data_IF_886634603257
#
_entry.id   IF_886634603257
#
_cell.length_a   1.000
_cell.length_b   1.000
_cell.length_c   1.000
_cell.angle_alpha   90.00
_cell.angle_beta   90.00
_cell.angle_gamma   90.00
#
_symmetry.space_group_name_H-M   'P 1'
#
loop_
_entity.id
_entity.type
_entity.pdbx_description
1 polymer ?
#
# COMPACT_ATOMS: atom_id res chain seq x y z
N UNK A 1 -7.26 10.38 12.45
CA UNK A 1 -6.56 9.08 13.00
C UNK A 1 -5.78 8.56 12.27
N UNK A 2 -6.40 7.73 10.89
CA UNK A 2 -5.49 7.68 9.91
C UNK A 2 -4.61 8.62 9.44
N UNK A 3 -4.58 9.70 9.28
CA UNK A 3 -3.57 10.51 8.57
C UNK A 3 -2.54 10.77 9.42
N UNK A 4 -2.72 10.90 11.16
CA UNK A 4 -1.37 10.84 11.84
C UNK A 4 -1.02 10.03 11.63
N UNK A 5 -1.38 8.40 11.55
CA UNK A 5 -0.49 7.01 11.64
C UNK A 5 0.02 6.75 10.51
N UNK A 6 -0.18 7.45 9.24
CA UNK A 6 0.40 7.40 7.76
C UNK A 6 1.36 8.51 7.59
N UNK A 7 1.25 9.63 8.47
CA UNK A 7 2.58 10.54 8.53
C UNK A 7 3.54 10.25 9.02
N UNK A 8 3.00 9.54 10.88
CA UNK A 8 4.18 9.43 12.08
C UNK A 8 5.16 8.16 10.74
N UNK A 9 4.10 6.94 10.43
CA UNK A 9 5.16 6.04 9.34
C UNK A 9 6.01 6.74 8.64
N UNK A 10 5.69 7.31 7.49
CA UNK A 10 6.70 7.84 6.75
C UNK A 10 8.15 8.81 6.90
N UNK A 11 7.93 9.33 8.46
CA UNK A 11 8.72 10.20 8.88
C UNK A 11 9.65 9.17 9.63
N UNK A 12 9.10 7.72 9.92
CA UNK A 12 10.05 6.68 10.40
C UNK A 12 10.92 5.95 9.28
N UNK A 13 10.06 5.77 8.27
CA UNK A 13 10.17 5.34 6.77
C UNK A 13 12.08 6.86 6.27
N UNK A 14 11.91 7.44 6.26
CA UNK A 14 12.86 8.03 6.69
C UNK A 14 14.11 8.64 7.12
N UNK A 15 14.33 7.90 8.13
CA UNK A 15 15.27 7.66 8.98
C UNK A 15 16.42 7.01 8.31
N UNK A 16 16.34 5.97 7.62
CA UNK A 16 17.27 5.29 6.87
C UNK A 16 17.85 6.19 5.60
N UNK A 17 18.71 5.97 5.45
CA UNK A 17 19.70 5.91 4.25
C UNK A 17 19.29 4.92 2.94
N UNK A 18 19.11 4.17 3.77
CA UNK A 18 18.66 2.66 2.50
C UNK A 18 17.41 3.10 2.04
N UNK A 19 16.16 3.32 2.73
CA UNK A 19 14.96 3.81 2.18
C UNK A 19 15.08 4.96 1.38
N UNK A 20 15.79 5.96 1.96
CA UNK A 20 15.95 7.27 0.91
C UNK A 20 16.27 6.80 -0.40
N UNK A 21 17.44 5.98 -0.52
CA UNK A 21 18.64 5.85 -2.07
C UNK A 21 17.29 4.84 -2.62
N UNK A 22 16.45 4.01 -2.06
CA UNK A 22 15.35 3.54 -2.90
C UNK A 22 14.41 4.47 -2.96
N UNK A 23 13.60 5.08 -2.57
CA UNK A 23 13.20 6.21 -2.77
C UNK A 23 13.60 6.82 -3.91
N UNK A 24 14.71 7.45 -3.86
CA UNK A 24 15.19 8.19 -4.76
C UNK A 24 14.71 7.63 -6.23
N UNK A 25 15.52 6.39 -6.17
CA UNK A 25 15.42 5.21 -7.42
C UNK A 25 13.84 4.95 -8.27
N UNK A 26 13.30 4.90 -7.41
CA UNK A 26 12.33 4.35 -7.79
C UNK A 26 11.45 5.46 -8.18
N UNK A 27 11.21 6.45 -7.86
CA UNK A 27 10.52 7.69 -8.48
C UNK A 27 10.86 8.74 -9.17
N UNK A 28 12.45 8.55 -9.68
CA UNK A 28 13.15 8.63 -10.50
C UNK A 28 12.58 7.44 -11.86
N UNK A 29 12.67 6.41 -11.88
CA UNK A 29 11.89 5.12 -12.67
C UNK A 29 10.49 5.20 -13.18
N UNK A 30 9.90 5.32 -12.14
CA UNK A 30 8.22 5.40 -11.88
C UNK A 30 7.67 6.70 -12.46
N UNK A 31 8.31 7.59 -12.07
CA UNK A 31 7.67 9.06 -12.33
C UNK A 31 8.49 9.96 -13.18
N UNK A 32 9.60 9.58 -13.50
CA UNK A 32 10.57 10.69 -13.86
C UNK A 32 11.38 12.03 -12.68
N UNK A 33 10.71 11.65 -11.17
CA UNK A 33 10.74 12.79 -10.61
C UNK A 33 10.97 12.58 -8.69
N UNK A 34 12.65 12.41 -8.74
CA UNK A 34 13.12 11.99 -7.61
C UNK A 34 12.58 12.58 -7.11
N UNK A 35 11.44 14.23 -6.79
CA UNK A 35 11.42 15.03 -5.80
C UNK A 35 10.25 14.77 -5.06
N UNK A 36 9.70 13.51 -5.54
CA UNK A 36 8.57 12.70 -5.25
C UNK A 36 8.61 12.37 -3.59
N UNK A 37 9.86 12.27 -2.86
CA UNK A 37 10.36 11.97 -1.77
C UNK A 37 9.96 12.83 -0.61
N UNK A 38 9.73 14.24 -1.01
CA UNK A 38 9.81 15.67 -0.72
C UNK A 38 8.25 15.49 -0.25
N UNK A 39 7.46 15.70 -2.04
CA UNK A 39 6.32 16.33 -2.26
C UNK A 39 5.18 15.35 -1.83
N UNK A 40 5.05 13.99 -2.27
CA UNK A 40 4.43 13.21 -2.13
C UNK A 40 3.50 12.80 -1.07
N UNK A 41 3.98 13.57 0.31
CA UNK A 41 2.81 13.48 1.50
C UNK A 41 1.84 14.10 1.43
N UNK A 42 2.56 15.44 0.79
CA UNK A 42 1.22 16.45 0.68
C UNK A 42 -0.01 16.07 -0.10
N UNK A 43 0.45 14.86 -0.81
CA UNK A 43 -0.21 15.03 -2.39
C UNK A 43 -0.99 13.79 -1.37
N UNK A 44 -0.50 12.74 -0.81
CA UNK A 44 -1.23 12.07 0.29
C UNK A 44 -2.64 12.66 1.25
N UNK A 45 -1.90 13.85 1.78
CA UNK A 45 -2.96 14.24 2.49
C UNK A 45 -3.76 15.39 1.84
N UNK A 46 -3.58 15.95 0.60
CA UNK A 46 -4.63 16.24 0.30
C UNK A 46 -5.64 15.40 -0.58
N UNK A 47 -5.99 14.03 -0.13
CA UNK A 47 -6.90 12.86 -0.45
C UNK A 47 -7.74 13.45 0.03
N UNK A 48 -9.49 13.70 -0.72
CA UNK A 48 -10.36 13.98 0.75
C UNK A 48 -11.67 12.61 0.54
N UNK A 49 -12.48 12.66 1.28
CA UNK A 49 -13.50 11.32 1.43
C UNK A 49 -13.94 10.77 0.24
N UNK A 50 -14.34 11.45 -0.44
CA UNK A 50 -14.93 11.46 -1.96
C UNK A 50 -14.05 10.24 -2.50
N UNK A 51 -13.25 11.00 -2.90
CA UNK A 51 -11.21 10.12 -4.02
C UNK A 51 -11.02 8.74 -3.06
N UNK A 52 -11.82 8.50 -1.66
CA UNK A 52 -11.43 7.40 -1.58
C UNK A 52 -12.95 6.34 -1.76
N UNK A 53 -13.70 6.98 -1.59
CA UNK A 53 -15.71 6.48 -1.93
C UNK A 53 -15.34 6.23 -2.92
N UNK A 54 -14.66 6.68 -4.23
CA UNK A 54 -14.69 6.78 -5.77
C UNK A 54 -13.95 5.75 -5.60
N UNK A 55 -12.43 5.32 -5.20
CA UNK A 55 -11.66 4.37 -5.04
C UNK A 55 -12.03 3.08 -5.04
N UNK A 56 -12.41 3.14 -3.51
CA UNK A 56 -13.14 1.88 -3.28
C UNK A 56 -14.60 2.04 -3.97
N UNK A 57 -15.07 2.26 -4.72
CA UNK A 57 -16.19 1.61 -5.85
C UNK A 57 -15.53 0.96 -7.26
N UNK A 58 -14.63 1.57 -7.55
CA UNK A 58 -14.12 1.39 -8.66
C UNK A 58 -13.09 0.38 -8.67
N UNK A 59 -12.54 -0.05 -7.36
CA UNK A 59 -11.64 -1.06 -7.12
C UNK A 59 -11.86 -2.32 -6.41
N UNK A 60 -12.88 -1.67 -5.55
CA UNK A 60 -13.58 -2.93 -4.52
C UNK A 60 -14.71 -3.36 -5.14
N UNK A 61 -14.47 -4.40 -6.17
CA UNK A 61 -15.60 -4.69 -6.93
C UNK A 61 -15.68 -6.76 -7.28
N UNK A 62 -16.56 -7.26 -7.02
CA UNK A 62 -16.84 -8.39 -7.06
C UNK A 62 -15.77 -9.15 -8.52
N UNK A 63 -16.07 -8.76 -9.00
CA UNK A 63 -15.16 -9.16 -10.51
C UNK A 63 -13.28 -8.98 -10.20
N UNK A 64 -13.44 -7.86 -9.52
CA UNK A 64 -11.62 -7.96 -9.14
C UNK A 64 -11.11 -8.82 -7.81
N UNK A 65 -12.05 -9.69 -7.68
CA UNK A 65 -11.51 -10.84 -6.50
C UNK A 65 -10.92 -12.40 -6.82
N UNK A 66 -9.63 -12.66 -6.36
CA UNK A 66 -9.20 -13.53 -6.42
C UNK A 66 -8.95 -14.19 -4.93
N UNK A 67 -9.47 -15.51 -4.67
CA UNK A 67 -9.42 -16.01 -3.54
C UNK A 67 -8.52 -17.23 -3.83
N UNK A 68 -7.41 -17.34 -2.47
CA UNK A 68 -6.57 -18.50 -3.03
C UNK A 68 -6.69 -19.43 -1.28
N UNK A 69 -7.50 -20.25 -1.01
CA UNK A 69 -7.85 -20.97 -0.36
C UNK A 69 -6.61 -22.14 -0.07
N UNK A 70 -5.36 -22.34 1.09
CA UNK A 70 -4.44 -24.16 0.96
C UNK A 70 -5.64 -23.94 2.41
N UNK A 71 -6.23 -25.50 2.23
CA UNK A 71 -6.38 -26.14 2.71
C UNK A 71 -5.65 -27.63 3.63
N UNK A 72 -5.43 -28.26 4.66
CA UNK A 72 -4.61 -29.18 5.47
C UNK A 72 -4.85 -30.47 4.23
N UNK A 73 -4.09 -31.29 3.91
CA UNK A 73 -4.16 -32.21 3.42
C UNK A 73 -5.20 -33.33 4.42
N UNK A 74 -6.47 -34.06 3.94
CA UNK A 74 -7.29 -34.91 4.21
C UNK A 74 -6.72 -36.05 4.87
N UNK A 75 -6.67 -36.18 5.99
CA UNK A 75 -6.29 -37.32 6.42
C UNK A 75 -6.93 -38.54 5.92
N UNK A 76 -6.13 -39.34 4.69
CA UNK A 76 -7.23 -40.73 4.47
C UNK A 76 -6.57 -41.74 5.66
N UNK A 77 -7.46 -42.50 6.39
CA UNK A 77 -7.42 -43.14 7.82
C UNK A 77 -7.34 -42.87 9.30
N UNK A 78 -8.57 -42.56 9.88
CA UNK A 78 -9.24 -42.24 10.99
C UNK A 78 -10.26 -43.62 11.27
N UNK A 79 -10.21 -44.93 11.93
CA UNK A 79 -10.65 -45.48 12.30
C UNK A 79 -12.37 -45.53 12.07
N UNK A 80 -12.91 -45.95 12.02
CA UNK A 80 -14.41 -46.22 11.64
C UNK A 80 -14.70 -46.97 13.12
#
# INVERSE_FOLDING_TARGET
KVRMEVKRGKVEQLVGTLYRAQALGENAVFYNDPNIINTGNDKLMSVTKEQIQKAARTYLIDSNRTVLTTVPKPRTGGPQ
#
